data_IF_916086690600
#
_entry.id   IF_916086690600
#
_cell.length_a   1.000
_cell.length_b   1.000
_cell.length_c   1.000
_cell.angle_alpha   90.00
_cell.angle_beta   90.00
_cell.angle_gamma   90.00
#
_symmetry.space_group_name_H-M   'P 1'
#
loop_
_entity.id
_entity.type
_entity.pdbx_description
1 polymer ?
#
# COMPACT_ATOMS: atom_id res chain seq x y z
N UNK A 1 -19.47 15.24 72.44
CA UNK A 1 -18.86 13.93 72.46
C UNK A 1 -18.27 13.21 71.18
N UNK A 2 -17.36 12.72 71.88
CA UNK A 2 -16.07 12.17 71.07
C UNK A 2 -16.78 10.69 70.71
N UNK A 3 -16.69 10.26 69.72
CA UNK A 3 -17.27 8.82 69.16
C UNK A 3 -15.51 7.87 69.38
N UNK A 4 -14.87 6.72 70.02
CA UNK A 4 -13.90 6.46 70.02
C UNK A 4 -14.27 4.97 69.15
N UNK A 5 -13.29 5.05 68.33
CA UNK A 5 -13.68 3.68 67.32
C UNK A 5 -12.83 2.66 67.65
N UNK A 6 -11.85 2.28 68.60
CA UNK A 6 -11.53 1.60 68.97
C UNK A 6 -12.11 0.73 70.78
N UNK A 7 -13.49 1.44 71.25
CA UNK A 7 -14.63 0.92 71.82
C UNK A 7 -14.98 0.63 71.70
N UNK A 8 -15.47 -0.76 72.04
CA UNK A 8 -16.11 -2.07 71.55
C UNK A 8 -17.30 -1.32 72.05
N UNK A 9 -17.80 -0.35 73.15
CA UNK A 9 -19.13 -0.18 73.53
C UNK A 9 -19.43 1.24 72.48
N UNK A 10 -18.83 1.66 71.52
CA UNK A 10 -19.22 2.71 70.70
C UNK A 10 -19.27 2.31 69.58
N UNK A 11 -18.88 1.43 68.90
CA UNK A 11 -19.05 0.41 67.63
C UNK A 11 -18.45 -0.77 67.14
N UNK A 12 -18.58 -1.78 66.71
CA UNK A 12 -17.68 -2.72 66.04
C UNK A 12 -17.13 -3.36 65.58
N UNK A 13 -15.90 -1.84 65.04
CA UNK A 13 -14.82 -1.40 64.32
C UNK A 13 -13.83 -2.80 64.68
N UNK A 14 -13.34 -3.15 65.82
CA UNK A 14 -12.26 -3.73 66.84
C UNK A 14 -12.86 -5.10 66.21
N UNK A 15 -14.19 -5.87 66.42
CA UNK A 15 -14.64 -7.44 65.51
C UNK A 15 -14.47 -7.19 64.17
N UNK A 16 -14.71 -6.08 63.43
CA UNK A 16 -14.30 -6.25 62.40
C UNK A 16 -13.41 -6.40 61.53
N UNK A 17 -11.73 -5.60 62.49
CA UNK A 17 -10.64 -5.58 62.54
C UNK A 17 -10.09 -6.97 62.37
N UNK A 18 -10.48 -7.65 63.29
CA UNK A 18 -10.25 -9.18 64.33
C UNK A 18 -10.34 -9.65 63.33
N UNK A 19 -11.74 -9.75 62.69
CA UNK A 19 -12.36 -10.86 61.63
C UNK A 19 -11.77 -10.57 60.75
N UNK A 20 -11.25 -9.70 60.05
CA UNK A 20 -10.80 -9.80 58.28
C UNK A 20 -9.43 -10.26 58.64
N UNK A 21 -8.60 -9.63 59.75
CA UNK A 21 -6.99 -9.53 59.93
C UNK A 21 -6.51 -11.05 60.12
N UNK A 22 -7.56 -11.85 61.87
CA UNK A 22 -6.71 -12.67 61.64
C UNK A 22 -7.75 -14.53 61.42
N UNK A 23 -9.17 -13.93 60.76
CA UNK A 23 -9.19 -15.39 60.52
C UNK A 23 -9.68 -15.56 58.62
N UNK A 24 -9.93 -14.32 58.09
CA UNK A 24 -10.60 -14.51 57.04
C UNK A 24 -9.83 -13.97 56.10
N UNK A 25 -8.65 -13.14 55.76
CA UNK A 25 -7.60 -13.08 55.00
C UNK A 25 -7.80 -13.93 54.05
N UNK A 26 -7.32 -15.44 54.90
CA UNK A 26 -6.87 -16.35 54.07
C UNK A 26 -8.09 -16.77 52.89
N UNK A 27 -8.97 -16.90 53.90
CA UNK A 27 -10.48 -17.58 53.27
C UNK A 27 -10.87 -16.35 52.51
N UNK A 28 -10.47 -15.39 52.08
CA UNK A 28 -10.75 -14.25 51.06
C UNK A 28 -10.32 -14.29 49.92
N UNK A 29 -8.73 -14.35 50.05
CA UNK A 29 -7.83 -14.82 49.54
C UNK A 29 -8.02 -15.81 48.79
N UNK A 30 -8.66 -16.88 49.08
CA UNK A 30 -8.67 -18.58 48.40
C UNK A 30 -10.09 -18.65 47.58
N UNK A 31 -10.97 -17.67 48.39
CA UNK A 31 -11.97 -18.08 47.90
C UNK A 31 -11.90 -16.74 46.09
N UNK A 32 -11.35 -15.60 46.37
CA UNK A 32 -10.65 -14.75 45.27
C UNK A 32 -10.05 -15.57 44.24
N UNK A 33 -9.53 -16.41 44.37
CA UNK A 33 -8.27 -17.37 43.58
C UNK A 33 -9.07 -18.32 43.12
N UNK A 34 -9.82 -19.04 43.67
CA UNK A 34 -10.60 -20.50 43.43
C UNK A 34 -11.97 -19.91 42.56
N UNK A 35 -12.39 -19.08 43.02
CA UNK A 35 -13.77 -18.12 42.03
C UNK A 35 -14.05 -17.04 41.39
N UNK A 36 -13.23 -16.13 41.70
CA UNK A 36 -13.10 -14.83 41.07
C UNK A 36 -12.40 -15.03 40.00
N UNK A 37 -10.90 -15.32 40.52
CA UNK A 37 -10.20 -15.14 39.15
C UNK A 37 -10.40 -16.62 37.98
N UNK A 38 -10.54 -17.86 38.56
CA UNK A 38 -11.14 -18.83 37.44
C UNK A 38 -12.43 -18.33 36.64
N UNK A 39 -13.51 -17.63 37.38
CA UNK A 39 -14.17 -17.59 36.52
C UNK A 39 -13.85 -16.28 35.23
N UNK A 40 -13.19 -15.45 35.47
CA UNK A 40 -12.49 -14.84 35.09
C UNK A 40 -11.50 -14.83 34.08
N UNK A 41 -10.66 -16.16 34.03
CA UNK A 41 -9.71 -16.61 33.45
C UNK A 41 -10.36 -17.63 32.03
N UNK A 42 -11.60 -18.44 32.67
CA UNK A 42 -12.28 -18.78 31.87
C UNK A 42 -13.15 -18.65 30.76
N UNK A 43 -13.34 -17.16 30.93
CA UNK A 43 -14.31 -15.60 29.96
C UNK A 43 -13.37 -15.54 29.63
N UNK A 44 -11.68 -14.88 29.85
CA UNK A 44 -10.88 -14.36 29.12
C UNK A 44 -10.31 -15.47 28.16
N UNK A 45 -9.90 -16.86 28.27
CA UNK A 45 -9.81 -17.66 27.41
C UNK A 45 -10.30 -18.69 26.28
N UNK A 46 -12.05 -18.19 26.56
CA UNK A 46 -13.04 -18.22 25.97
C UNK A 46 -12.92 -17.04 24.78
N UNK A 47 -12.94 -16.09 25.27
CA UNK A 47 -12.66 -14.94 24.20
C UNK A 47 -11.15 -14.54 23.55
N UNK A 48 -10.32 -15.53 23.97
CA UNK A 48 -8.75 -15.81 23.19
C UNK A 48 -9.20 -17.41 22.12
N UNK A 49 -10.26 -17.62 22.54
CA UNK A 49 -10.74 -19.13 21.62
C UNK A 49 -10.40 -20.56 22.27
N UNK A 50 -9.91 -20.22 23.46
CA UNK A 50 -9.43 -21.53 24.26
C UNK A 50 -10.92 -22.14 24.58
N UNK A 51 -11.45 -23.14 24.04
CA UNK A 51 -12.42 -23.88 25.09
C UNK A 51 -12.12 -25.20 25.73
N UNK A 52 -12.50 -25.42 27.15
CA UNK A 52 -12.35 -26.83 27.32
C UNK A 52 -12.88 -27.98 26.92
N UNK A 53 -13.53 -27.66 26.18
CA UNK A 53 -14.10 -28.75 25.09
C UNK A 53 -14.18 -28.84 23.44
N UNK A 54 -14.19 -29.71 22.91
CA UNK A 54 -14.35 -29.76 21.28
C UNK A 54 -16.13 -29.93 20.95
N UNK A 55 -16.38 -29.77 20.07
CA UNK A 55 -17.71 -30.14 19.19
C UNK A 55 -18.50 -31.28 19.89
N UNK A 56 -17.57 -32.63 20.19
CA UNK A 56 -17.99 -33.85 20.69
C UNK A 56 -18.29 -33.55 22.52
N UNK A 57 -18.19 -32.44 22.90
CA UNK A 57 -18.07 -32.63 24.36
C UNK A 57 -16.81 -33.24 25.05
N UNK A 58 -15.46 -33.49 24.54
CA UNK A 58 -14.13 -34.42 25.17
C UNK A 58 -13.62 -33.15 25.41
N UNK A 59 -12.97 -33.45 26.70
CA UNK A 59 -11.82 -32.47 27.15
C UNK A 59 -10.57 -32.14 26.42
N UNK A 60 -10.33 -31.04 25.60
CA UNK A 60 -9.34 -30.39 24.65
C UNK A 60 -8.30 -30.75 25.64
N UNK A 61 -6.50 -31.04 25.68
CA UNK A 61 -5.80 -30.49 26.19
C UNK A 61 -5.30 -28.85 25.51
N UNK A 62 -5.24 -28.10 26.88
CA UNK A 62 -4.40 -26.96 26.41
C UNK A 62 -3.53 -26.35 25.78
N UNK A 63 -2.77 -27.30 26.02
CA UNK A 63 -1.43 -27.41 25.21
C UNK A 63 -1.70 -27.65 23.33
N UNK A 64 -2.57 -29.23 23.15
CA UNK A 64 -2.74 -29.02 21.65
C UNK A 64 -3.77 -27.95 20.90
N UNK A 65 -4.70 -27.20 21.45
CA UNK A 65 -5.30 -25.99 21.25
C UNK A 65 -4.17 -24.53 20.70
N UNK A 66 -3.23 -24.42 21.82
CA UNK A 66 -2.06 -23.47 21.87
C UNK A 66 -1.21 -24.04 20.48
N UNK A 67 -0.65 -25.06 20.15
CA UNK A 67 0.01 -25.81 19.26
C UNK A 67 -0.51 -25.25 17.77
N UNK A 68 -2.18 -26.21 17.55
CA UNK A 68 -2.85 -25.90 17.03
C UNK A 68 -2.74 -24.40 15.96
N UNK A 69 -3.48 -23.10 17.23
CA UNK A 69 -3.37 -21.89 16.94
C UNK A 69 -2.48 -21.36 16.58
N UNK A 70 -1.37 -21.75 17.16
CA UNK A 70 0.00 -21.09 16.83
C UNK A 70 0.30 -21.48 15.36
N UNK A 71 0.29 -22.81 15.25
CA UNK A 71 0.39 -23.28 13.68
C UNK A 71 -0.50 -22.57 12.42
N UNK A 72 -1.83 -22.83 12.77
CA UNK A 72 -2.31 -22.08 12.14
C UNK A 72 -2.55 -20.12 11.78
N UNK A 73 -1.98 -19.89 12.91
CA UNK A 73 -1.45 -17.92 13.00
C UNK A 73 -0.16 -17.98 11.77
N UNK A 74 0.60 -18.87 12.41
CA UNK A 74 1.82 -19.01 11.31
C UNK A 74 1.45 -19.02 9.70
N UNK A 75 0.49 -20.60 9.98
CA UNK A 75 0.50 -20.72 8.28
C UNK A 75 -0.72 -19.07 7.54
N UNK A 76 -1.23 -18.76 8.42
CA UNK A 76 -1.77 -17.52 7.82
C UNK A 76 -0.78 -16.40 7.66
N UNK A 77 -0.08 -15.89 8.59
CA UNK A 77 1.04 -15.41 8.31
C UNK A 77 1.95 -15.09 6.74
N UNK A 78 2.07 -16.91 6.70
CA UNK A 78 2.95 -16.32 5.65
C UNK A 78 1.95 -16.51 4.40
N UNK A 79 0.86 -16.73 3.96
CA UNK A 79 -0.24 -16.94 3.07
C UNK A 79 -0.58 -15.54 2.91
N UNK A 80 -0.62 -14.66 3.49
CA UNK A 80 -0.43 -12.86 3.56
C UNK A 80 0.91 -12.52 3.39
N UNK A 81 2.09 -12.90 3.74
CA UNK A 81 3.29 -12.64 3.15
C UNK A 81 3.49 -12.99 1.56
N UNK A 82 2.96 -13.86 0.81
CA UNK A 82 3.33 -14.57 -0.11
C UNK A 82 1.67 -13.75 -0.79
N UNK A 83 0.55 -13.51 -0.15
CA UNK A 83 -0.49 -12.92 -1.10
C UNK A 83 0.63 -11.33 -1.76
N UNK A 84 0.89 -10.92 -0.71
CA UNK A 84 1.65 -9.52 -0.92
C UNK A 84 3.15 -9.15 -1.80
N UNK A 85 3.46 -10.52 -1.41
CA UNK A 85 4.75 -10.85 -2.62
C UNK A 85 3.70 -10.92 -4.15
N UNK A 86 3.20 -11.61 -4.24
CA UNK A 86 2.61 -11.89 -5.56
C UNK A 86 1.96 -11.12 -6.23
N UNK A 87 1.26 -9.81 -5.34
CA UNK A 87 0.83 -8.73 -5.46
C UNK A 87 1.93 -7.34 -6.30
N UNK A 88 3.23 -7.65 -5.45
CA UNK A 88 4.05 -6.89 -5.97
C UNK A 88 4.66 -7.28 -7.60
N UNK A 89 4.68 -8.78 -7.59
CA UNK A 89 5.62 -9.11 -8.30
C UNK A 89 4.62 -8.90 -9.85
N UNK A 90 3.34 -8.87 -9.89
CA UNK A 90 2.25 -8.67 -10.67
C UNK A 90 2.30 -7.15 -11.45
N UNK A 91 2.51 -6.21 -9.92
CA UNK A 91 2.48 -4.47 -10.31
C UNK A 91 3.97 -4.40 -11.10
N UNK A 92 4.43 -5.08 -10.89
CA UNK A 92 6.50 -4.92 -11.48
C UNK A 92 6.27 -5.35 -12.89
N UNK A 93 5.57 -7.08 -12.94
CA UNK A 93 5.64 -7.01 -14.71
C UNK A 93 4.68 -5.90 -15.14
N UNK A 94 2.82 -5.35 -14.64
CA UNK A 94 2.31 -4.60 -15.37
C UNK A 94 3.26 -3.39 -15.52
N UNK A 95 3.54 -2.58 -14.63
CA UNK A 95 4.29 -1.22 -14.95
C UNK A 95 5.38 -1.51 -15.91
N UNK A 96 6.16 -2.88 -15.73
CA UNK A 96 7.40 -3.08 -16.90
C UNK A 96 6.55 -3.42 -18.29
N UNK A 97 5.53 -3.59 -18.48
CA UNK A 97 4.70 -3.59 -19.90
C UNK A 97 4.14 -2.16 -20.43
N UNK A 98 3.92 -1.80 -19.39
CA UNK A 98 3.30 -0.12 -19.58
C UNK A 98 4.42 0.69 -20.20
N UNK A 99 5.65 0.39 -19.65
CA UNK A 99 7.00 1.09 -19.94
C UNK A 99 7.00 0.54 -21.60
N UNK A 100 7.11 -0.40 -21.24
CA UNK A 100 7.65 -1.23 -22.59
C UNK A 100 6.67 -0.59 -23.91
N UNK A 101 5.32 -0.59 -23.72
CA UNK A 101 4.41 0.15 -24.58
C UNK A 101 4.67 1.41 -24.93
N UNK A 102 4.63 2.43 -24.09
CA UNK A 102 5.13 3.95 -24.13
C UNK A 102 6.49 4.16 -25.05
N UNK A 103 7.44 3.44 -24.55
CA UNK A 103 8.65 3.32 -25.05
C UNK A 103 8.66 3.28 -26.34
N UNK A 104 7.84 2.04 -26.80
CA UNK A 104 7.28 1.11 -28.44
C UNK A 104 6.87 2.84 -28.83
N UNK A 105 5.72 3.23 -28.31
CA UNK A 105 4.91 4.14 -29.50
C UNK A 105 5.97 5.88 -29.00
N UNK A 106 6.42 6.13 -28.64
CA UNK A 106 7.42 7.20 -28.67
C UNK A 106 8.66 6.88 -29.89
N UNK A 107 8.96 5.43 -30.16
CA UNK A 107 9.98 5.62 -30.91
C UNK A 107 9.03 4.95 -32.38
N UNK A 108 8.22 5.02 -32.28
CA UNK A 108 7.16 5.07 -33.08
C UNK A 108 6.90 6.42 -34.24
N UNK A 109 6.80 7.37 -32.61
CA UNK A 109 6.60 8.85 -33.11
C UNK A 109 7.80 9.74 -33.73
N UNK A 110 8.87 9.32 -32.76
CA UNK A 110 10.24 9.48 -33.44
C UNK A 110 10.17 9.68 -34.84
N UNK A 111 10.46 8.11 -35.11
CA UNK A 111 10.68 7.66 -36.92
C UNK A 111 8.95 8.01 -37.88
N UNK A 112 8.26 8.47 -37.02
CA UNK A 112 7.47 9.25 -38.06
C UNK A 112 7.75 10.74 -37.84
N UNK A 113 8.17 11.60 -36.91
CA UNK A 113 8.60 13.10 -37.13
C UNK A 113 9.85 12.97 -37.94
N UNK A 114 10.80 12.07 -37.91
CA UNK A 114 11.77 12.12 -38.74
C UNK A 114 11.99 12.25 -40.37
N UNK A 115 10.69 10.90 -40.78
CA UNK A 115 10.11 10.65 -41.71
C UNK A 115 9.63 12.42 -42.45
N UNK A 116 8.89 12.79 -41.50
CA UNK A 116 8.25 14.06 -42.48
C UNK A 116 9.11 15.44 -42.28
N UNK A 117 10.00 15.62 -41.33
CA UNK A 117 10.64 16.38 -41.28
C UNK A 117 11.89 15.93 -42.85
N UNK A 118 11.92 14.96 -42.86
CA UNK A 118 13.06 14.23 -44.09
C UNK A 118 12.24 14.86 -45.92
N UNK A 119 10.86 15.03 -45.89
CA UNK A 119 10.17 14.95 -46.91
C UNK A 119 9.92 15.92 -46.68
N UNK A 120 9.54 17.34 -45.35
CA UNK A 120 9.53 18.58 -46.03
C UNK A 120 10.81 18.89 -46.23
N UNK A 121 11.87 18.91 -45.48
CA UNK A 121 13.72 19.24 -45.80
C UNK A 121 13.64 19.06 -47.93
N UNK A 122 12.80 17.80 -48.12
CA UNK A 122 12.89 17.50 -49.84
C UNK A 122 12.38 18.21 -50.63
N UNK A 123 10.95 19.07 -49.89
CA UNK A 123 10.16 19.74 -50.56
C UNK A 123 10.21 21.17 -50.62
N UNK A 124 10.85 21.78 -49.54
CA UNK A 124 11.75 22.89 -49.44
C UNK A 124 13.13 23.14 -50.37
N UNK A 125 13.44 22.02 -50.85
CA UNK A 125 14.85 22.20 -51.34
C UNK A 125 14.30 22.15 -52.79
N UNK A 126 13.24 21.36 -53.18
CA UNK A 126 12.47 21.58 -54.38
C UNK A 126 12.61 22.57 -54.87
N UNK A 127 11.59 23.29 -53.90
CA UNK A 127 10.79 24.74 -53.97
C UNK A 127 11.94 25.71 -54.20
N UNK A 128 12.93 25.16 -53.04
CA UNK A 128 14.19 26.49 -53.33
C UNK A 128 14.79 26.04 -54.73
N UNK A 129 15.02 24.91 -55.54
CA UNK A 129 16.03 25.35 -56.98
C UNK A 129 14.78 25.69 -58.13
N UNK A 130 13.78 25.03 -57.59
CA UNK A 130 12.42 26.05 -58.70
C UNK A 130 12.63 27.30 -59.07
N UNK A 131 12.51 27.89 -57.59
CA UNK A 131 12.43 29.59 -57.59
C UNK A 131 13.53 30.26 -58.04
N UNK A 132 14.73 29.31 -57.54
CA UNK A 132 16.24 29.96 -58.41
C UNK A 132 16.20 30.08 -59.98
N UNK A 133 15.59 28.67 -60.36
CA UNK A 133 15.56 28.50 -61.81
C UNK A 133 15.14 29.59 -62.68
N UNK A 134 13.58 30.34 -61.84
CA UNK A 134 12.35 31.16 -62.53
C UNK A 134 13.00 32.31 -62.16
N UNK A 135 14.29 32.85 -61.18
CA UNK A 135 14.50 33.75 -60.95
C UNK A 135 15.86 33.94 -62.28
N UNK A 136 16.62 32.80 -62.53
CA UNK A 136 18.03 32.78 -63.43
C UNK A 136 17.19 33.45 -65.08
N UNK A 137 15.95 32.90 -65.22
CA UNK A 137 15.15 32.78 -66.44
C UNK A 137 14.45 34.32 -66.21
N UNK A 138 13.95 34.68 -65.33
CA UNK A 138 13.21 36.40 -65.45
C UNK A 138 14.54 37.39 -65.71
N UNK A 139 16.05 36.54 -65.07
CA UNK A 139 17.13 37.63 -65.06
C UNK A 139 17.65 37.54 -66.60
N UNK A 140 18.07 36.67 -67.56
CA UNK A 140 18.20 36.11 -68.64
C UNK A 140 17.01 37.12 -69.31
N UNK A 141 15.63 36.68 -69.52
CA UNK A 141 14.41 37.98 -69.95
C UNK A 141 14.66 39.26 -70.17
N UNK A 142 14.93 39.61 -69.22
CA UNK A 142 15.57 41.41 -68.50
C UNK A 142 16.81 41.80 -69.32
N UNK A 143 17.92 41.09 -69.09
CA UNK A 143 19.22 41.22 -70.05
C UNK A 143 18.67 41.18 -71.81
N UNK A 144 17.70 40.19 -72.28
CA UNK A 144 17.89 40.52 -73.26
C UNK A 144 16.85 41.53 -73.78
N UNK A 145 16.11 42.19 -72.98
CA UNK A 145 15.16 43.14 -73.45
C UNK A 145 16.10 44.52 -73.15
N UNK A 146 17.04 44.31 -71.68
CA UNK A 146 17.87 45.86 -71.94
C UNK A 146 18.98 45.98 -73.49
N UNK A 147 19.16 44.90 -73.73
CA UNK A 147 20.01 44.73 -74.94
C UNK A 147 19.13 44.88 -76.35
N UNK A 148 18.08 44.34 -76.43
CA UNK A 148 17.65 44.46 -77.76
C UNK A 148 16.95 45.91 -77.46
N UNK A 149 16.63 46.88 -76.49
CA UNK A 149 16.40 48.51 -76.22
C UNK A 149 17.58 49.04 -76.72
N UNK A 150 18.72 48.57 -76.40
CA UNK A 150 20.36 49.42 -76.62
C UNK A 150 20.52 49.10 -77.89
N UNK A 151 20.23 48.09 -78.80
CA UNK A 151 20.52 47.81 -80.08
C UNK A 151 19.38 48.90 -80.95
N UNK A 152 18.46 48.99 -80.47
CA UNK A 152 17.54 50.14 -81.32
C UNK A 152 17.85 51.65 -81.15
N UNK A 153 18.64 51.61 -80.22
CA UNK A 153 19.18 53.35 -80.14
C UNK A 153 20.41 53.84 -80.61
N UNK A 154 20.93 52.87 -81.02
CA UNK A 154 21.92 53.29 -81.94
C UNK A 154 22.05 52.90 -83.72
#
# INVERSE_FOLDING_TARGET
GTVQVENETHCDFVKLREMLIRTNMEDMREKTHTRHYELYRQKRLEQMGFSDVDSDNKPISFQQTFEAKRSNHLAELQSKEEEVRQMFVQRVKEKEAELKESEKDLHAKFEKLKRDHAEEKRKLEESRKALEEDYLDFQRRKQQLVTAHHTLTL
#
